data_IF_661093427418
#
_entry.id   IF_661093427418
#
_cell.length_a   1.000
_cell.length_b   1.000
_cell.length_c   1.000
_cell.angle_alpha   90.00
_cell.angle_beta   90.00
_cell.angle_gamma   90.00
#
_symmetry.space_group_name_H-M   'P 1'
#
loop_
_entity.id
_entity.type
_entity.pdbx_description
1 polymer ?
#
# COMPACT_ATOMS: atom_id res chain seq x y z
N UNK A 1 -15.46 33.79 -5.33
CA UNK A 1 -15.75 33.30 -6.65
C UNK A 1 -16.30 31.76 -7.01
N UNK A 2 -17.25 31.49 -7.62
CA UNK A 2 -17.70 30.62 -7.34
C UNK A 2 -16.80 29.16 -7.73
N UNK A 3 -16.28 28.41 -6.97
CA UNK A 3 -15.62 27.21 -7.25
C UNK A 3 -16.87 26.28 -7.36
N UNK A 4 -16.32 25.31 -9.03
CA UNK A 4 -17.30 24.30 -8.61
C UNK A 4 -16.81 22.99 -7.98
N UNK A 5 -17.89 22.32 -7.75
CA UNK A 5 -18.21 21.24 -6.57
C UNK A 5 -17.23 20.45 -7.48
N UNK A 6 -17.17 20.06 -8.82
CA UNK A 6 -16.72 19.33 -9.53
C UNK A 6 -15.20 19.06 -9.66
N UNK A 7 -14.76 20.30 -9.87
CA UNK A 7 -13.27 20.67 -9.83
C UNK A 7 -12.67 20.25 -8.58
N UNK A 8 -13.26 20.58 -7.18
CA UNK A 8 -13.11 20.24 -6.39
C UNK A 8 -12.84 18.57 -5.85
N UNK A 9 -13.60 17.73 -6.28
CA UNK A 9 -13.47 16.71 -6.68
C UNK A 9 -12.30 15.69 -7.54
N UNK A 10 -12.31 16.67 -8.51
CA UNK A 10 -10.94 15.97 -9.15
C UNK A 10 -9.79 16.50 -8.41
N UNK A 11 -9.94 17.52 -8.23
CA UNK A 11 -8.20 18.34 -7.30
C UNK A 11 -8.00 16.93 -6.09
N UNK A 12 -9.50 16.72 -5.51
CA UNK A 12 -9.06 15.46 -4.40
C UNK A 12 -8.64 14.36 -4.31
N UNK A 13 -9.20 14.10 -5.44
CA UNK A 13 -8.97 12.82 -6.38
C UNK A 13 -6.96 13.08 -6.91
N UNK A 14 -6.76 13.94 -7.73
CA UNK A 14 -5.54 13.70 -8.18
C UNK A 14 -4.79 14.10 -6.34
N UNK A 15 -4.84 14.66 -5.50
CA UNK A 15 -4.34 14.40 -4.11
C UNK A 15 -3.92 13.12 -3.44
N UNK A 16 -5.05 12.64 -3.78
CA UNK A 16 -5.20 11.10 -3.42
C UNK A 16 -4.42 9.92 -4.23
N UNK A 17 -4.83 9.98 -5.42
CA UNK A 17 -3.91 9.22 -6.39
C UNK A 17 -2.13 9.73 -5.98
N UNK A 18 -1.72 11.16 -6.26
CA UNK A 18 -0.56 12.04 -6.09
C UNK A 18 -0.35 10.77 -4.39
N UNK A 19 -0.67 10.78 -3.40
CA UNK A 19 -0.38 10.10 -2.23
C UNK A 19 -0.42 8.51 -1.90
N UNK A 20 -0.98 7.71 -2.87
CA UNK A 20 -1.28 6.73 -2.97
C UNK A 20 0.11 6.49 -4.27
N UNK A 21 0.28 6.76 -4.63
CA UNK A 21 1.48 6.98 -5.72
C UNK A 21 2.84 6.89 -5.38
N UNK A 22 2.37 8.04 -4.41
CA UNK A 22 4.12 8.45 -3.47
C UNK A 22 4.56 7.34 -2.10
N UNK A 23 3.53 6.83 -2.24
CA UNK A 23 3.25 5.63 -1.03
C UNK A 23 3.52 4.54 -1.83
N UNK A 24 2.96 4.16 -2.82
CA UNK A 24 3.46 2.97 -3.58
C UNK A 24 4.85 3.14 -4.33
N UNK A 25 5.29 4.20 -4.61
CA UNK A 25 6.71 4.53 -5.10
C UNK A 25 7.93 4.09 -3.58
N UNK A 26 7.26 4.37 -2.72
CA UNK A 26 8.71 3.70 -1.49
C UNK A 26 8.67 1.65 -1.90
N UNK A 27 8.05 1.48 -1.78
CA UNK A 27 8.21 0.12 -1.99
C UNK A 27 8.48 -0.53 -3.47
N UNK A 28 8.70 0.66 -4.21
CA UNK A 28 9.23 0.00 -5.50
C UNK A 28 10.43 0.57 -5.79
N UNK A 29 10.87 1.35 -4.83
CA UNK A 29 12.28 2.05 -4.48
C UNK A 29 13.18 0.52 -3.53
N UNK A 30 12.47 -0.10 -2.74
CA UNK A 30 13.00 -1.02 -1.86
C UNK A 30 13.25 -2.11 -2.74
N UNK A 31 12.06 -2.49 -3.54
CA UNK A 31 12.18 -3.83 -4.45
C UNK A 31 13.41 -3.54 -5.76
N UNK A 32 13.67 -2.25 -6.11
CA UNK A 32 14.65 -2.42 -6.67
C UNK A 32 15.70 -2.42 -6.20
N UNK A 33 16.04 -1.85 -5.10
CA UNK A 33 17.10 -2.23 -4.06
C UNK A 33 17.64 -3.30 -4.12
N UNK A 34 16.33 -4.14 -3.59
CA UNK A 34 16.78 -5.99 -3.23
C UNK A 34 16.68 -6.28 -4.85
N UNK A 35 16.47 -6.47 -5.71
CA UNK A 35 16.53 -6.63 -6.68
C UNK A 35 17.95 -6.61 -7.88
N UNK A 36 18.37 -5.20 -7.77
CA UNK A 36 19.92 -4.58 -7.49
C UNK A 36 20.58 -5.62 -6.88
N UNK A 37 20.92 -5.76 -5.38
CA UNK A 37 21.93 -6.55 -4.82
C UNK A 37 21.61 -7.97 -5.18
N UNK A 38 20.24 -8.57 -5.72
CA UNK A 38 20.46 -9.89 -5.89
C UNK A 38 21.10 -9.99 -7.33
N UNK A 39 20.89 -9.20 -7.99
CA UNK A 39 21.47 -9.16 -9.59
C UNK A 39 23.04 -8.99 -9.47
N UNK A 40 23.69 -7.89 -8.28
CA UNK A 40 24.61 -8.22 -8.09
C UNK A 40 25.39 -9.80 -7.39
N UNK A 41 24.53 -10.25 -6.68
CA UNK A 41 24.71 -11.47 -5.82
C UNK A 41 24.94 -12.77 -6.96
N UNK A 42 24.35 -12.37 -7.82
CA UNK A 42 24.28 -13.54 -8.97
C UNK A 42 25.45 -13.07 -9.83
N UNK A 43 26.25 -12.71 -9.68
CA UNK A 43 27.00 -11.84 -10.58
C UNK A 43 26.46 -11.42 -12.09
N UNK A 44 25.21 -10.88 -12.16
CA UNK A 44 24.78 -10.46 -13.38
C UNK A 44 23.61 -11.30 -13.96
N UNK A 45 23.54 -12.85 -13.33
CA UNK A 45 22.79 -13.76 -14.30
C UNK A 45 21.16 -13.22 -14.15
N UNK A 46 20.98 -12.96 -13.42
CA UNK A 46 19.36 -12.36 -13.12
C UNK A 46 18.64 -11.48 -14.52
N UNK A 47 20.06 -10.36 -14.63
CA UNK A 47 19.52 -9.68 -15.67
C UNK A 47 19.73 -10.14 -17.38
N UNK A 48 21.01 -10.93 -17.54
CA UNK A 48 21.51 -11.28 -18.48
C UNK A 48 20.50 -12.09 -19.12
N UNK A 49 20.14 -13.47 -18.04
CA UNK A 49 19.30 -14.67 -18.68
C UNK A 49 17.92 -14.56 -18.31
N UNK A 50 17.03 -13.56 -17.99
CA UNK A 50 15.74 -12.93 -18.13
C UNK A 50 15.42 -11.64 -18.64
N UNK A 51 15.29 -11.57 -19.81
CA UNK A 51 15.03 -10.05 -20.38
C UNK A 51 13.52 -9.69 -19.68
N UNK A 52 12.35 -10.41 -18.87
CA UNK A 52 11.27 -10.21 -18.09
C UNK A 52 11.83 -9.90 -16.95
N UNK A 53 12.81 -9.94 -16.17
CA UNK A 53 13.16 -9.33 -15.25
C UNK A 53 13.53 -7.83 -15.28
N UNK A 54 14.80 -7.92 -16.28
CA UNK A 54 15.35 -6.88 -16.93
C UNK A 54 14.16 -5.68 -16.80
N UNK A 55 13.10 -6.23 -17.56
CA UNK A 55 12.09 -5.45 -18.18
C UNK A 55 11.34 -4.77 -16.94
N UNK A 56 10.80 -5.64 -16.13
CA UNK A 56 10.49 -5.47 -14.75
C UNK A 56 10.79 -4.86 -13.70
N UNK A 57 12.11 -4.71 -13.61
CA UNK A 57 13.03 -3.90 -12.98
C UNK A 57 12.84 -2.44 -13.18
N UNK A 58 13.10 -2.09 -14.37
CA UNK A 58 13.67 -0.65 -15.20
C UNK A 58 12.19 -0.44 -15.26
N UNK A 59 11.34 -0.50 -15.03
CA UNK A 59 9.71 -0.52 -15.28
C UNK A 59 9.69 -0.08 -13.50
N UNK A 60 10.04 -0.78 -12.39
CA UNK A 60 9.48 -0.77 -11.56
C UNK A 60 10.87 1.12 -10.83
N UNK A 61 11.38 0.78 -11.46
CA UNK A 61 12.63 1.85 -10.76
C UNK A 61 11.98 2.72 -11.69
N UNK A 62 11.54 2.94 -13.11
CA UNK A 62 11.07 4.60 -13.48
C UNK A 62 9.72 4.88 -12.87
N UNK A 63 8.74 4.19 -12.76
CA UNK A 63 7.77 4.45 -11.39
C UNK A 63 8.48 5.30 -10.35
N UNK A 64 9.02 4.05 -9.53
CA UNK A 64 9.39 4.49 -8.16
C UNK A 64 9.93 6.03 -8.10
N UNK A 65 11.13 6.41 -9.39
CA UNK A 65 11.70 7.34 -9.00
C UNK A 65 10.69 8.75 -9.61
N UNK A 66 10.18 8.58 -10.90
CA UNK A 66 9.32 9.10 -11.43
C UNK A 66 8.00 10.14 -10.62
N UNK A 67 7.27 8.99 -10.21
CA UNK A 67 6.43 9.16 -9.33
C UNK A 67 6.67 10.12 -7.78
N UNK A 68 8.02 10.09 -7.68
CA UNK A 68 8.25 10.53 -6.25
C UNK A 68 8.71 12.47 -6.77
N UNK A 69 8.10 12.83 -8.17
CA UNK A 69 8.63 14.05 -8.18
C UNK A 69 7.71 15.36 -7.91
N UNK A 70 6.14 14.96 -8.00
CA UNK A 70 5.25 15.36 -7.51
C UNK A 70 5.30 15.58 -5.70
N UNK A 71 5.66 14.99 -5.23
CA UNK A 71 5.76 14.88 -3.77
C UNK A 71 7.01 15.39 -3.16
N UNK A 72 8.24 15.29 -4.01
CA UNK A 72 9.57 16.10 -3.74
C UNK A 72 9.11 17.58 -4.36
N UNK A 73 8.63 18.34 -5.02
CA UNK A 73 8.16 19.41 -5.25
C UNK A 73 7.26 20.12 -4.26
N UNK A 74 6.20 19.61 -3.77
CA UNK A 74 5.23 19.79 -3.01
C UNK A 74 6.11 20.05 -1.69
N UNK A 75 7.28 18.89 -1.41
CA UNK A 75 7.80 19.15 0.44
C UNK A 75 8.70 20.45 -0.04
N UNK A 76 9.65 20.58 -0.88
CA UNK A 76 10.78 22.03 -1.16
C UNK A 76 9.69 23.10 -1.37
N UNK A 77 7.95 23.35 -1.57
CA UNK A 77 7.74 24.62 -1.23
C UNK A 77 7.28 24.68 0.11
N UNK A 78 6.78 23.69 0.52
CA UNK A 78 6.45 23.49 2.20
C UNK A 78 7.78 24.03 2.70
N UNK A 79 8.82 23.62 2.96
CA UNK A 79 9.64 24.10 3.72
C UNK A 79 10.31 24.97 3.49
N UNK A 80 10.57 25.20 2.59
CA UNK A 80 10.65 26.95 1.90
C UNK A 80 9.78 28.14 2.71
N UNK A 81 8.61 27.77 2.57
CA UNK A 81 7.74 28.85 3.42
C UNK A 81 7.83 28.26 4.96
N UNK A 82 8.00 27.60 4.99
CA UNK A 82 8.82 27.05 7.12
C UNK A 82 10.20 27.66 7.50
N UNK A 83 10.05 28.60 6.42
CA UNK A 83 11.86 29.21 6.32
C UNK A 83 13.07 27.95 6.98
N UNK A 84 12.81 26.67 7.06
CA UNK A 84 13.61 25.45 7.58
C UNK A 84 14.65 25.72 6.16
N UNK A 85 15.57 26.74 6.21
CA UNK A 85 16.25 26.32 5.01
C UNK A 85 17.43 24.91 4.71
N UNK A 86 17.46 24.10 5.81
CA UNK A 86 18.78 23.07 5.41
C UNK A 86 17.21 21.63 4.56
N UNK A 87 16.59 21.98 5.58
CA UNK A 87 15.52 20.93 4.80
C UNK A 87 15.14 21.24 3.17
N UNK A 88 14.61 22.66 2.76
CA UNK A 88 14.32 23.21 1.49
C UNK A 88 15.50 22.82 0.73
N UNK A 89 16.70 22.96 1.12
CA UNK A 89 18.00 22.85 0.26
C UNK A 89 17.82 21.62 -0.10
N UNK A 90 18.14 20.51 1.01
CA UNK A 90 17.93 18.95 0.06
C UNK A 90 17.05 18.25 -0.51
N UNK A 91 15.75 18.95 0.05
CA UNK A 91 14.27 18.85 -0.90
C UNK A 91 14.46 19.39 -2.55
N UNK A 92 15.25 20.75 -2.08
CA UNK A 92 15.51 21.54 -3.77
C UNK A 92 16.11 20.64 -4.54
N UNK A 93 17.55 20.36 -4.29
CA UNK A 93 18.22 19.69 -4.49
C UNK A 93 18.06 18.00 -5.55
N UNK A 94 17.30 17.55 -4.44
CA UNK A 94 16.30 16.12 -4.86
C UNK A 94 15.43 16.40 -6.22
N UNK A 95 14.75 17.27 -5.91
CA UNK A 95 13.73 17.93 -6.53
C UNK A 95 14.32 18.23 -8.21
N UNK A 96 15.62 19.23 -8.05
CA UNK A 96 16.56 19.53 -9.04
C UNK A 96 16.92 18.42 -9.98
N UNK A 97 17.34 17.11 -8.72
CA UNK A 97 18.48 16.02 -9.21
C UNK A 97 17.12 14.95 -10.26
N UNK A 98 16.14 15.09 -9.54
CA UNK A 98 14.64 14.51 -10.19
C UNK A 98 14.17 14.95 -11.81
N UNK A 99 14.39 16.81 -11.65
CA UNK A 99 13.65 16.94 -12.99
C UNK A 99 14.64 17.01 -13.98
N UNK A 100 16.23 17.23 -13.81
CA UNK A 100 17.19 16.62 -14.77
C UNK A 100 17.37 16.08 -14.90
N UNK A 101 17.40 14.85 -14.49
CA UNK A 101 17.26 12.94 -15.00
C UNK A 101 15.84 12.70 -15.56
N UNK A 102 14.80 13.49 -15.39
CA UNK A 102 13.05 13.23 -16.49
C UNK A 102 13.69 14.14 -17.54
N UNK A 103 14.21 15.35 -17.83
CA UNK A 103 14.36 16.41 -18.78
C UNK A 103 15.29 15.82 -19.77
N UNK A 104 16.44 14.75 -19.24
CA UNK A 104 17.52 14.39 -20.09
C UNK A 104 16.94 13.23 -20.33
N UNK A 105 16.29 12.00 -20.02
CA UNK A 105 15.42 11.25 -20.86
C UNK A 105 14.55 11.54 -21.66
N UNK A 106 14.04 12.75 -21.36
CA UNK A 106 12.76 13.21 -22.72
C UNK A 106 13.82 13.48 -23.80
N UNK A 107 14.90 14.41 -23.71
CA UNK A 107 15.95 15.08 -24.54
C UNK A 107 16.01 13.85 -25.62
N UNK A 108 16.28 12.94 -24.84
CA UNK A 108 16.77 11.92 -26.01
C UNK A 108 15.87 11.18 -26.56
N UNK A 109 14.68 11.20 -25.91
CA UNK A 109 13.77 10.51 -26.73
C UNK A 109 13.29 11.17 -27.75
N UNK A 110 13.03 12.64 -27.42
CA UNK A 110 12.81 13.45 -29.11
C UNK A 110 13.93 13.44 -29.57
N UNK A 111 15.25 13.35 -29.51
CA UNK A 111 16.47 13.41 -30.30
C UNK A 111 16.20 12.47 -31.28
N UNK A 112 16.02 10.77 -30.56
CA UNK A 112 15.92 9.73 -31.10
C UNK A 112 14.32 9.90 -32.01
N UNK A 113 13.69 10.55 -31.66
CA UNK A 113 12.35 10.62 -33.14
C UNK A 113 12.20 11.54 -34.24
N UNK A 114 12.96 12.65 -33.88
CA UNK A 114 13.41 13.81 -34.67
C UNK A 114 14.29 13.29 -35.40
N UNK A 115 15.56 12.90 -35.45
CA UNK A 115 16.29 12.34 -36.29
C UNK A 115 16.28 11.12 -36.99
N UNK A 116 15.57 10.18 -36.18
CA UNK A 116 15.11 8.58 -36.62
C UNK A 116 16.54 8.06 -36.28
N UNK A 117 17.09 7.98 -35.26
CA UNK A 117 18.65 7.52 -35.25
C UNK A 117 18.51 6.44 -34.29
N UNK A 118 19.28 5.45 -34.05
CA UNK A 118 19.63 4.59 -32.94
C UNK A 118 19.26 5.37 -31.53
N UNK A 119 18.76 4.64 -30.14
CA UNK A 119 19.42 5.14 -29.13
C UNK A 119 20.67 5.36 -28.88
N UNK A 120 21.69 4.62 -29.71
CA UNK A 120 23.16 4.51 -29.15
C UNK A 120 23.50 5.40 -29.63
N UNK A 121 23.26 6.03 -31.30
CA UNK A 121 23.66 7.15 -31.70
C UNK A 121 23.04 8.71 -30.78
N UNK A 122 21.97 8.41 -30.36
CA UNK A 122 20.84 9.64 -29.34
C UNK A 122 22.31 10.02 -28.83
N UNK A 123 22.53 9.17 -27.99
CA UNK A 123 23.25 9.21 -26.70
C UNK A 123 24.59 9.72 -26.89
N UNK A 124 25.30 9.87 -28.33
CA UNK A 124 26.27 10.81 -28.30
C UNK A 124 26.01 11.91 -28.64
N UNK A 125 24.64 12.27 -28.96
CA UNK A 125 24.21 13.30 -29.36
C UNK A 125 24.14 14.62 -28.01
N UNK A 126 23.76 13.70 -27.33
CA UNK A 126 23.64 14.22 -25.45
C UNK A 126 24.89 14.44 -24.77
N UNK A 127 25.06 15.62 -24.27
CA UNK A 127 26.03 16.18 -23.30
C UNK A 127 26.90 15.66 -22.13
N UNK A 128 25.86 14.74 -21.86
CA UNK A 128 26.30 13.67 -20.78
C UNK A 128 26.23 12.09 -20.73
N UNK A 129 27.35 11.62 -20.91
CA UNK A 129 27.26 10.10 -20.90
C UNK A 129 26.43 9.16 -20.14
N UNK A 130 26.41 8.04 -20.88
CA UNK A 130 24.87 7.07 -20.18
C UNK A 130 25.71 6.65 -18.49
N UNK A 131 26.68 6.80 -18.69
CA UNK A 131 27.33 6.15 -16.96
C UNK A 131 27.60 7.38 -16.37
N UNK A 132 27.46 8.64 -16.89
CA UNK A 132 26.97 9.52 -15.62
C UNK A 132 25.72 9.72 -15.55
N UNK A 133 24.63 10.03 -16.14
CA UNK A 133 23.14 9.11 -16.35
C UNK A 133 22.81 8.42 -14.71
N UNK A 134 23.53 6.96 -15.11
CA UNK A 134 23.41 5.82 -14.41
C UNK A 134 23.65 6.62 -12.46
N UNK A 135 25.15 7.40 -12.28
CA UNK A 135 25.46 7.47 -11.30
C UNK A 135 24.24 8.91 -10.52
N UNK A 136 23.93 10.05 -11.73
CA UNK A 136 23.09 10.63 -10.99
C UNK A 136 21.54 10.17 -10.49
N UNK A 137 21.11 8.84 -11.26
CA UNK A 137 19.79 8.38 -10.98
C UNK A 137 20.25 7.40 -9.60
N UNK A 138 21.69 6.60 -9.52
CA UNK A 138 22.19 6.08 -8.07
C UNK A 138 21.84 6.72 -6.87
N UNK A 139 22.49 7.93 -6.92
CA UNK A 139 22.71 8.85 -5.69
C UNK A 139 21.21 9.80 -5.37
N UNK A 140 20.54 9.87 -6.56
CA UNK A 140 18.83 10.62 -6.09
C UNK A 140 17.99 9.29 -5.69
N UNK A 141 18.23 7.98 -5.84
CA UNK A 141 17.89 6.68 -5.15
C UNK A 141 17.73 6.93 -3.64
N UNK A 142 19.57 7.26 -3.17
CA UNK A 142 20.19 6.80 -2.20
C UNK A 142 19.46 8.26 -0.91
N UNK A 143 19.29 9.29 -1.92
CA UNK A 143 18.87 10.49 -1.13
C UNK A 143 17.91 10.29 -1.01
N UNK A 144 16.69 9.58 -2.24
CA UNK A 144 14.96 9.64 -1.66
C UNK A 144 14.88 8.53 -0.56
N UNK A 145 15.82 7.49 -0.55
CA UNK A 145 15.47 6.48 0.51
C UNK A 145 16.21 7.17 2.25
N UNK A 146 17.21 8.10 2.07
CA UNK A 146 17.51 8.41 3.51
C UNK A 146 16.87 9.95 4.26
N UNK A 147 16.41 11.03 2.90
CA UNK A 147 15.10 11.64 3.30
C UNK A 147 13.78 10.66 3.73
N UNK A 148 13.17 10.27 2.96
CA UNK A 148 12.00 9.38 4.03
C UNK A 148 12.52 8.73 4.77
N UNK A 149 13.99 8.06 5.15
CA UNK A 149 14.03 7.39 6.67
C UNK A 149 13.73 8.44 7.60
N UNK A 150 14.41 9.83 7.58
CA UNK A 150 14.94 10.45 8.42
C UNK A 150 13.43 11.37 8.50
N UNK A 151 12.91 11.83 8.07
CA UNK A 151 11.47 11.59 7.72
C UNK A 151 10.29 10.69 8.87
N UNK A 152 10.41 9.46 8.44
CA UNK A 152 9.94 8.77 9.38
C UNK A 152 10.22 9.15 11.10
N UNK A 153 11.32 9.18 10.98
CA UNK A 153 11.99 9.50 12.81
C UNK A 153 11.20 10.58 13.16
N UNK A 154 11.51 11.63 12.43
CA UNK A 154 10.72 12.88 13.00
C UNK A 154 9.15 12.90 13.25
N UNK A 155 8.23 11.90 12.12
CA UNK A 155 6.91 11.68 12.72
C UNK A 155 6.61 11.52 13.91
N UNK A 156 7.34 9.99 14.24
CA UNK A 156 7.56 9.94 15.49
C UNK A 156 6.95 10.33 16.84
N UNK A 157 7.58 12.16 16.59
CA UNK A 157 8.37 12.65 17.50
C UNK A 157 7.13 13.82 17.56
N UNK A 158 7.06 13.98 16.06
CA UNK A 158 5.71 15.34 16.01
C UNK A 158 4.24 15.06 16.29
N UNK A 159 3.82 13.80 16.05
CA UNK A 159 2.38 12.79 16.34
C UNK A 159 2.47 12.96 17.74
N UNK A 160 2.94 13.03 18.76
CA UNK A 160 2.59 13.12 20.50
C UNK A 160 2.48 14.85 20.34
N UNK A 161 2.75 15.79 19.87
CA UNK A 161 2.25 16.98 20.23
C UNK A 161 1.11 17.92 19.61
N UNK A 162 0.77 17.23 17.79
CA UNK A 162 -0.35 17.72 17.38
C UNK A 162 -1.62 16.91 17.63
N UNK A 163 -1.58 16.08 18.28
CA UNK A 163 -2.38 14.74 18.53
C UNK A 163 -3.43 15.14 19.89
N UNK A 164 -2.84 15.92 20.87
CA UNK A 164 -3.58 16.65 21.76
C UNK A 164 -4.56 18.18 21.30
N UNK A 165 -4.33 18.64 20.54
CA UNK A 165 -5.31 19.77 19.77
C UNK A 165 -6.15 19.38 18.69
N UNK A 166 -6.21 18.42 18.27
CA UNK A 166 -7.26 18.04 16.89
C UNK A 166 -7.95 16.33 17.50
N UNK A 167 -7.66 15.68 18.93
CA UNK A 167 -8.49 15.10 19.54
C UNK A 167 -9.37 15.84 20.41
N UNK A 168 -9.75 17.40 20.34
CA UNK A 168 -10.69 18.13 20.63
C UNK A 168 -11.84 18.27 19.79
N UNK A 169 -12.36 17.42 18.74
CA UNK A 169 -13.66 17.25 17.95
C UNK A 169 -14.20 16.02 19.00
N UNK A 170 -14.38 16.98 20.30
CA UNK A 170 -15.66 16.20 20.91
C UNK A 170 -16.58 14.89 20.21
N UNK A 171 -15.83 13.75 20.11
CA UNK A 171 -17.06 12.33 20.08
C UNK A 171 -18.38 12.65 20.78
N UNK A 172 -19.17 13.22 20.26
CA UNK A 172 -20.42 13.20 21.26
C UNK A 172 -20.85 12.00 21.55
N UNK A 173 -20.94 12.12 22.47
CA UNK A 173 -21.45 10.24 23.39
C UNK A 173 -22.78 9.87 22.33
N UNK A 174 -23.28 10.36 21.30
CA UNK A 174 -24.41 9.81 20.45
C UNK A 174 -23.70 9.32 19.48
N UNK A 175 -22.27 9.65 19.24
CA UNK A 175 -21.34 8.76 17.64
C UNK A 175 -21.18 7.72 18.81
N UNK A 176 -21.04 8.07 19.89
CA UNK A 176 -20.49 6.66 20.21
C UNK A 176 -21.84 5.59 20.22
N UNK A 177 -22.71 6.11 21.16
CA UNK A 177 -23.43 5.01 21.31
C UNK A 177 -24.38 4.63 19.43
N UNK A 178 -24.02 5.19 18.42
CA UNK A 178 -24.80 5.03 17.13
C UNK A 178 -23.33 3.52 17.03
N UNK A 179 -22.35 4.21 16.73
CA UNK A 179 -21.55 3.05 16.60
C UNK A 179 -20.97 1.68 17.50
N UNK A 180 -21.64 1.43 18.24
CA UNK A 180 -21.65 0.63 19.67
C UNK A 180 -22.93 -0.05 19.32
N UNK A 181 -24.27 0.59 19.26
CA UNK A 181 -25.10 -0.11 18.35
C UNK A 181 -25.19 -0.99 17.18
N UNK A 182 -24.43 -0.27 15.71
CA UNK A 182 -24.43 -0.31 14.96
C UNK A 182 -23.50 -2.32 14.74
N UNK A 183 -22.21 -1.87 15.55
CA UNK A 183 -21.31 -3.16 16.14
C UNK A 183 -21.89 -3.98 16.61
N UNK A 184 -23.12 -3.80 17.75
CA UNK A 184 -23.64 -5.06 18.58
C UNK A 184 -24.85 -5.85 17.50
N UNK A 185 -25.13 -4.84 16.56
CA UNK A 185 -25.78 -5.29 15.46
C UNK A 185 -25.27 -6.41 14.23
N UNK A 186 -24.02 -6.01 14.17
CA UNK A 186 -23.42 -6.80 13.35
C UNK A 186 -22.88 -8.38 13.61
N UNK A 187 -22.31 -7.84 15.41
CA UNK A 187 -21.99 -9.18 15.72
C UNK A 187 -22.90 -10.11 16.15
N UNK A 188 -24.41 -9.55 16.61
CA UNK A 188 -25.14 -10.54 16.51
C UNK A 188 -25.86 -11.33 15.30
N UNK A 189 -25.54 -10.51 14.07
CA UNK A 189 -26.01 -11.53 12.84
C UNK A 189 -24.63 -12.04 12.06
N UNK A 190 -23.80 -12.22 12.50
CA UNK A 190 -22.24 -12.86 12.33
C UNK A 190 -22.44 -14.21 12.81
N UNK A 191 -22.93 -14.06 13.90
CA UNK A 191 -22.81 -15.43 15.22
C UNK A 191 -23.94 -16.34 15.12
N UNK A 192 -24.91 -16.03 13.66
CA UNK A 192 -25.91 -17.37 12.93
C UNK A 192 -25.40 -17.83 11.97
N UNK A 193 -24.02 -17.72 11.32
CA UNK A 193 -23.66 -18.29 10.17
C UNK A 193 -22.19 -19.14 9.82
N UNK A 194 -21.91 -19.52 10.78
CA UNK A 194 -20.99 -20.96 10.10
C UNK A 194 -21.20 -21.98 10.98
N UNK A 195 -21.16 -23.06 10.68
CA UNK A 195 -21.54 -24.28 11.17
C UNK A 195 -20.35 -25.01 11.68
N UNK A 196 -19.52 -25.32 12.79
CA UNK A 196 -18.72 -25.91 12.92
C UNK A 196 -18.56 -27.52 12.45
N UNK A 197 -18.27 -27.87 11.25
CA UNK A 197 -18.64 -29.21 10.85
C UNK A 197 -18.20 -30.52 12.30
N UNK A 198 -17.49 -30.08 13.52
CA UNK A 198 -17.35 -31.17 14.65
C UNK A 198 -18.50 -31.51 14.73
N UNK A 199 -19.50 -29.83 15.18
CA UNK A 199 -20.65 -30.55 16.14
C UNK A 199 -21.97 -31.58 15.14
N UNK A 200 -21.82 -31.35 14.00
CA UNK A 200 -22.62 -32.49 13.54
C UNK A 200 -22.58 -34.00 13.27
N UNK A 201 -21.31 -34.71 13.25
CA UNK A 201 -20.26 -35.66 13.33
C UNK A 201 -20.91 -36.34 14.69
N UNK A 202 -20.55 -35.73 15.93
CA UNK A 202 -20.50 -35.55 17.40
C UNK A 202 -22.47 -36.11 18.02
N UNK A 203 -23.27 -35.26 17.17
CA UNK A 203 -24.37 -34.98 17.48
C UNK A 203 -24.82 -36.64 17.16
N UNK A 204 -24.49 -36.62 15.36
CA UNK A 204 -24.81 -38.34 14.18
C UNK A 204 -24.34 -39.75 15.31
N UNK A 205 -22.98 -39.43 15.78
CA UNK A 205 -22.14 -40.54 16.84
C UNK A 205 -23.29 -40.84 18.05
N UNK A 206 -23.78 -39.58 18.61
CA UNK A 206 -24.46 -39.48 20.03
C UNK A 206 -25.68 -40.51 19.53
N UNK A 207 -26.19 -40.05 18.87
CA UNK A 207 -27.47 -40.63 18.50
C UNK A 207 -27.84 -42.21 17.50
N UNK A 208 -26.84 -42.29 17.14
CA UNK A 208 -25.92 -43.68 16.95
C UNK A 208 -26.36 -44.77 18.34
N UNK A 209 -25.70 -44.24 19.34
CA UNK A 209 -25.17 -45.14 20.47
C UNK A 209 -26.53 -44.83 21.36
N UNK A 210 -27.39 -43.67 21.44
CA UNK A 210 -28.46 -43.31 22.28
C UNK A 210 -29.63 -43.03 21.21
N UNK A 211 -30.70 -43.99 20.44
CA UNK A 211 -31.33 -43.56 19.61
C UNK A 211 -33.20 -42.85 20.11
N UNK A 212 -32.98 -43.14 21.40
CA UNK A 212 -34.17 -42.42 22.32
C UNK A 212 -33.86 -41.18 23.01
N UNK A 213 -32.11 -40.72 22.85
CA UNK A 213 -32.37 -39.49 23.66
C UNK A 213 -32.98 -38.39 23.17
N UNK A 214 -33.22 -37.39 23.90
CA UNK A 214 -33.97 -36.31 23.92
C UNK A 214 -33.08 -35.26 23.94
N UNK A 215 -33.40 -34.06 22.83
CA UNK A 215 -32.04 -32.62 22.71
C UNK A 215 -31.64 -32.29 23.91
N UNK A 216 -32.34 -32.23 25.14
CA UNK A 216 -31.67 -31.72 26.30
C UNK A 216 -30.55 -32.13 26.71
N UNK A 217 -30.74 -33.71 26.69
CA UNK A 217 -29.39 -35.16 26.74
C UNK A 217 -28.65 -34.60 26.04
N UNK A 218 -28.79 -34.78 24.55
CA UNK A 218 -27.78 -34.36 23.52
C UNK A 218 -26.76 -33.14 23.77
N UNK A 219 -27.79 -32.61 24.14
CA UNK A 219 -27.23 -30.81 24.41
C UNK A 219 -26.12 -30.62 25.90
N UNK A 220 -26.43 -31.57 26.55
CA UNK A 220 -25.94 -31.55 28.20
C UNK A 220 -24.63 -32.38 27.41
N UNK A 221 -25.06 -33.43 27.41
CA UNK A 221 -23.76 -34.39 27.40
C UNK A 221 -22.81 -34.31 25.99
N UNK A 222 -22.80 -32.80 25.10
CA UNK A 222 -22.06 -32.45 23.98
C UNK A 222 -21.66 -30.67 24.11
N UNK A 223 -22.27 -30.77 25.58
CA UNK A 223 -21.86 -29.18 25.88
C UNK A 223 -22.07 -28.40 24.80
N UNK A 224 -23.14 -28.62 23.96
CA UNK A 224 -24.22 -27.64 23.07
C UNK A 224 -24.95 -26.92 23.64
N UNK A 225 -25.62 -25.73 22.77
CA UNK A 225 -27.04 -25.42 23.49
C UNK A 225 -28.35 -26.30 22.83
N UNK A 226 -29.38 -26.21 23.74
CA UNK A 226 -30.17 -27.04 23.18
C UNK A 226 -30.91 -26.83 21.42
N UNK A 227 -31.24 -25.55 21.18
CA UNK A 227 -30.98 -25.42 19.82
C UNK A 227 -29.98 -26.14 18.50
N UNK A 228 -29.32 -25.30 19.14
CA UNK A 228 -27.81 -26.49 18.25
C UNK A 228 -27.86 -27.72 18.07
N UNK A 229 -28.43 -28.82 19.13
CA UNK A 229 -28.65 -29.68 19.31
C UNK A 229 -29.89 -30.00 18.73
N UNK A 230 -31.03 -29.31 18.34
CA UNK A 230 -32.01 -29.87 17.80
C UNK A 230 -31.91 -29.72 16.43
N UNK A 231 -31.63 -28.56 15.69
CA UNK A 231 -31.34 -28.28 14.43
C UNK A 231 -30.39 -29.59 13.91
N UNK A 232 -29.68 -29.71 14.64
CA UNK A 232 -28.81 -30.96 14.28
C UNK A 232 -29.35 -32.41 13.76
N UNK A 233 -30.12 -32.55 15.33
CA UNK A 233 -30.95 -33.59 15.47
C UNK A 233 -32.36 -33.50 14.22
N UNK A 234 -32.50 -33.09 13.81
CA UNK A 234 -33.96 -33.02 12.09
C UNK A 234 -33.21 -33.04 11.44
N UNK A 235 -31.99 -32.30 10.83
CA UNK A 235 -31.42 -32.65 9.87
C UNK A 235 -30.88 -34.00 9.74
N UNK A 236 -30.48 -34.88 10.28
CA UNK A 236 -30.28 -36.29 10.63
C UNK A 236 -31.18 -36.78 10.25
N UNK A 237 -32.74 -36.46 10.80
CA UNK A 237 -33.35 -37.40 10.88
C UNK A 237 -34.16 -37.21 9.15
N UNK A 238 -34.19 -35.78 8.73
CA UNK A 238 -34.23 -35.91 7.32
C UNK A 238 -33.17 -36.59 6.26
N UNK A 239 -32.27 -36.67 6.60
CA UNK A 239 -31.10 -37.50 6.02
C UNK A 239 -31.69 -39.17 6.01
N UNK A 240 -32.47 -39.48 7.37
CA UNK A 240 -32.87 -40.60 7.24
C UNK A 240 -34.14 -41.71 6.57
N UNK A 241 -34.80 -40.18 6.19
CA UNK A 241 -35.64 -40.55 5.34
C UNK A 241 -35.09 -41.08 3.62
#
# INVERSE_FOLDING_TARGET
MKQFSSIQKLDTGILYALELTSSFSVFLKVFGLIVSMVNVLTKGTLFTDNGFMQSLYAWSQCIGIDASIPGAIMRTVYYYRQKEWSKAGVYTLLSALLLFTACLVSNIESIQQTLNITLSSAYQHVFLPIEGLIWIRSVTIVLLVVVHAIRHINIEQSDQTVREEQQQLALTPELIEAVRSVIVQEIQAEQKALPDPDNYERVKVYIGEYPQAKVREIAQALSMSPSTASKWMRQIEEESK
#
